data_IF_632835995678
#
_entry.id   IF_632835995678
#
_cell.length_a   1.000
_cell.length_b   1.000
_cell.length_c   1.000
_cell.angle_alpha   90.00
_cell.angle_beta   90.00
_cell.angle_gamma   90.00
#
_symmetry.space_group_name_H-M   'P 1'
#
loop_
_entity.id
_entity.type
_entity.pdbx_description
1 polymer ?
#
# COMPACT_ATOMS: atom_id res chain seq x y z
N UNK A 1 4.06 -15.97 -2.59
CA UNK A 1 2.68 -15.46 -3.70
C UNK A 1 1.67 -15.33 -2.42
N UNK A 2 0.78 -14.04 -2.18
CA UNK A 2 -0.21 -13.88 -1.52
C UNK A 2 -1.62 -13.75 -1.98
N UNK A 3 -2.71 -14.33 -1.11
CA UNK A 3 -4.09 -13.73 -1.61
C UNK A 3 -4.34 -12.32 -1.09
N UNK A 4 -5.56 -11.61 -1.15
CA UNK A 4 -6.02 -10.42 -0.95
C UNK A 4 -5.81 -10.04 0.07
N UNK A 5 -5.20 -8.95 0.47
CA UNK A 5 -4.36 -8.28 1.81
C UNK A 5 -5.56 -6.90 1.79
N UNK A 6 -5.46 -6.43 3.24
CA UNK A 6 -6.27 -5.64 4.24
C UNK A 6 -5.99 -5.51 5.20
N UNK A 7 -5.22 -4.48 5.12
CA UNK A 7 -4.69 -3.65 6.56
C UNK A 7 -5.10 -2.64 6.48
N UNK A 8 -5.51 -2.61 7.88
CA UNK A 8 -6.89 -1.73 8.73
C UNK A 8 -6.16 -0.95 10.21
N UNK A 9 -6.72 0.32 10.65
CA UNK A 9 -6.50 0.74 11.92
C UNK A 9 -4.67 0.93 12.41
N UNK A 10 -3.97 0.13 11.84
CA UNK A 10 -2.63 -0.41 12.40
C UNK A 10 -1.52 -0.81 11.28
N UNK A 11 -0.17 0.22 11.56
CA UNK A 11 0.61 0.20 10.58
C UNK A 11 1.36 -1.57 10.46
N UNK A 12 1.17 -2.12 12.08
CA UNK A 12 2.04 -3.25 12.75
C UNK A 12 0.97 -4.66 11.91
N UNK A 13 -0.08 -4.35 11.03
CA UNK A 13 -0.73 -5.31 10.25
C UNK A 13 0.19 -5.23 8.68
N UNK A 14 1.01 -4.78 8.86
CA UNK A 14 1.92 -4.44 7.53
C UNK A 14 2.87 -5.42 7.68
N UNK A 15 3.26 -6.51 8.82
CA UNK A 15 4.01 -7.71 8.55
C UNK A 15 3.88 -8.07 8.02
N UNK A 16 2.43 -8.66 7.71
CA UNK A 16 1.61 -9.93 6.88
C UNK A 16 2.13 -9.93 5.22
N UNK A 17 2.63 -8.62 5.02
CA UNK A 17 3.60 -8.41 3.41
C UNK A 17 5.02 -9.13 3.52
N UNK A 18 5.35 -9.35 4.46
CA UNK A 18 7.09 -9.33 4.19
C UNK A 18 7.44 -10.51 3.45
N UNK A 19 6.90 -11.61 3.14
CA UNK A 19 6.73 -12.39 2.14
C UNK A 19 6.25 -12.75 0.98
N UNK A 20 5.45 -11.81 0.84
CA UNK A 20 4.40 -11.73 -0.56
C UNK A 20 5.97 -10.52 -1.98
N UNK A 21 5.45 -11.37 -2.90
CA UNK A 21 5.77 -11.24 -4.08
C UNK A 21 5.42 -10.86 -4.91
N UNK A 22 4.15 -11.58 -4.92
CA UNK A 22 3.06 -11.41 -5.40
C UNK A 22 1.81 -11.52 -4.94
N UNK A 23 0.52 -10.54 -4.82
CA UNK A 23 -0.79 -10.84 -4.38
C UNK A 23 -1.29 -10.70 -5.64
N UNK A 24 -2.16 -11.84 -5.25
CA UNK A 24 -3.02 -12.39 -6.30
C UNK A 24 -4.73 -12.11 -5.62
N UNK A 25 -4.73 -10.62 -6.22
CA UNK A 25 -6.25 -9.90 -5.85
C UNK A 25 -5.93 -8.77 -5.47
N UNK A 26 -6.30 -8.34 -4.17
CA UNK A 26 -6.50 -6.55 -4.16
C UNK A 26 -5.46 -6.41 -2.95
N UNK A 27 -5.10 -5.28 -2.46
CA UNK A 27 -4.39 -4.94 -1.69
C UNK A 27 -4.86 -3.64 -1.05
N UNK A 28 -5.40 -3.42 0.11
CA UNK A 28 -6.29 -2.22 0.82
C UNK A 28 -5.51 -2.09 2.22
N UNK A 29 -5.28 -0.64 2.51
CA UNK A 29 -4.46 0.05 3.12
C UNK A 29 -5.27 1.17 3.55
N UNK A 30 -6.22 1.21 4.92
CA UNK A 30 -7.32 1.53 5.08
C UNK A 30 -7.67 2.28 6.20
N UNK A 31 -7.95 3.44 7.11
CA UNK A 31 -8.09 3.79 8.05
C UNK A 31 -7.29 3.41 9.07
N UNK A 32 -5.72 4.06 8.62
CA UNK A 32 -4.38 3.92 9.87
C UNK A 32 -4.17 5.68 9.87
N UNK A 33 -4.67 6.25 11.30
CA UNK A 33 -4.92 7.54 11.62
C UNK A 33 -3.95 7.89 12.49
N UNK A 34 -3.77 6.98 13.27
CA UNK A 34 -2.86 6.96 14.45
C UNK A 34 -1.32 6.95 14.38
N UNK A 35 -1.23 6.73 13.13
CA UNK A 35 0.33 6.45 12.93
C UNK A 35 0.98 7.31 13.00
N UNK A 36 2.08 7.96 14.17
CA UNK A 36 2.70 9.02 14.53
C UNK A 36 4.13 8.98 13.81
N UNK A 37 3.67 10.55 13.12
CA UNK A 37 4.67 11.25 11.58
C UNK A 37 5.62 10.72 11.60
N UNK A 38 5.50 10.01 10.06
CA UNK A 38 7.07 9.08 9.52
C UNK A 38 7.15 8.26 10.14
N UNK A 39 8.09 8.26 11.56
CA UNK A 39 8.35 7.79 12.21
C UNK A 39 8.39 5.68 11.80
N UNK A 40 7.16 5.45 12.02
CA UNK A 40 6.17 4.09 12.06
C UNK A 40 6.35 4.15 10.91
N UNK A 41 6.38 4.77 9.62
CA UNK A 41 5.97 4.15 8.16
C UNK A 41 7.42 3.78 7.65
N UNK A 42 8.80 4.39 7.95
CA UNK A 42 10.25 4.23 7.93
C UNK A 42 10.94 3.00 7.75
N UNK A 43 9.94 2.22 8.82
CA UNK A 43 10.77 0.87 9.55
C UNK A 43 10.02 0.12 8.66
N UNK A 44 9.23 0.01 7.36
CA UNK A 44 8.36 -0.45 6.66
C UNK A 44 9.14 -0.19 5.09
N UNK A 45 9.27 -1.48 5.00
CA UNK A 45 9.45 -1.54 3.09
C UNK A 45 9.29 -2.99 2.78
N UNK A 46 9.02 -3.39 1.31
CA UNK A 46 8.35 -4.72 0.74
C UNK A 46 9.01 -4.90 -0.32
N UNK A 47 10.38 -4.80 -0.26
CA UNK A 47 11.06 -4.51 -1.52
C UNK A 47 10.99 -6.09 -2.56
N UNK A 48 10.34 -7.31 -1.90
CA UNK A 48 9.79 -8.53 -2.39
C UNK A 48 8.93 -8.33 -3.44
N UNK A 49 7.61 -7.70 -3.35
CA UNK A 49 6.22 -6.95 -3.66
C UNK A 49 6.68 -6.49 -5.01
N UNK A 50 6.74 -7.04 -6.05
CA UNK A 50 6.61 -6.65 -7.44
C UNK A 50 5.16 -6.30 -8.28
N UNK A 51 4.19 -7.20 -8.00
CA UNK A 51 3.11 -7.26 -9.01
C UNK A 51 2.22 -7.28 -7.44
N UNK A 52 0.56 -6.35 -7.94
CA UNK A 52 0.01 -6.79 -7.59
C UNK A 52 -1.36 -7.07 -8.61
N UNK A 53 -2.11 -8.38 -8.78
CA UNK A 53 -2.77 -8.43 -9.95
C UNK A 53 -4.31 -8.08 -10.18
N UNK A 54 -5.42 -7.43 -8.83
CA UNK A 54 -6.33 -6.39 -8.76
C UNK A 54 -6.26 -5.10 -8.96
N UNK A 55 -6.04 -4.44 -7.39
CA UNK A 55 -6.07 -2.72 -7.25
C UNK A 55 -5.50 -2.71 -6.13
N UNK A 56 -4.62 -1.79 -6.33
CA UNK A 56 -4.22 -1.08 -4.73
C UNK A 56 -5.18 -0.01 -4.56
N UNK A 57 -5.69 -0.11 -3.13
CA UNK A 57 -6.61 1.35 -2.83
C UNK A 57 -5.85 1.55 -1.25
N UNK A 58 -5.52 2.89 -0.85
CA UNK A 58 -4.81 3.95 -0.04
C UNK A 58 -5.97 4.69 0.41
N UNK A 59 -6.46 4.44 1.65
CA UNK A 59 -7.40 5.55 2.02
C UNK A 59 -7.59 5.68 3.33
N UNK A 60 -7.78 6.97 3.58
CA UNK A 60 -7.91 7.50 5.15
C UNK A 60 -6.35 7.10 5.84
N UNK A 61 -5.42 7.50 5.28
CA UNK A 61 -3.94 6.89 5.47
C UNK A 61 -2.96 8.22 6.06
N UNK A 62 -2.99 8.05 7.60
CA UNK A 62 -1.91 9.56 7.89
C UNK A 62 -0.35 8.85 8.29
N UNK A 63 0.55 10.19 8.14
CA UNK A 63 1.73 9.63 7.86
C UNK A 63 2.61 9.20 6.77
N UNK A 64 1.98 8.50 5.71
CA UNK A 64 2.34 7.66 4.80
C UNK A 64 2.87 8.45 3.67
N UNK A 65 4.44 8.95 3.87
CA UNK A 65 4.70 10.16 2.84
C UNK A 65 4.99 9.25 1.56
N UNK A 66 5.26 8.29 1.23
CA UNK A 66 5.95 8.05 -0.25
C UNK A 66 5.52 6.34 -0.50
N UNK A 67 4.61 5.77 -1.27
CA UNK A 67 4.55 4.49 -1.61
C UNK A 67 5.47 3.71 -2.48
N UNK A 68 6.61 4.67 -2.83
CA UNK A 68 7.82 4.35 -3.30
C UNK A 68 8.78 3.34 -2.21
N UNK A 69 8.73 4.27 -0.61
CA UNK A 69 9.64 3.78 -0.03
C UNK A 69 8.86 2.06 1.07
N UNK A 70 7.59 2.24 0.54
CA UNK A 70 6.64 0.89 1.45
C UNK A 70 6.84 -0.19 0.03
N UNK A 71 6.90 0.13 -1.04
CA UNK A 71 7.04 -0.70 -2.36
C UNK A 71 7.96 -0.68 -3.16
N UNK A 72 8.96 -0.21 -2.83
CA UNK A 72 10.09 0.30 -3.81
C UNK A 72 10.49 -0.73 -5.29
N UNK A 73 10.46 -1.65 -5.46
CA UNK A 73 9.95 -2.83 -6.28
C UNK A 73 8.65 -3.22 -6.99
N UNK A 74 7.78 -2.34 -6.14
CA UNK A 74 5.84 -2.44 -6.97
C UNK A 74 6.25 -1.78 -8.48
N UNK A 75 6.45 -3.13 -9.53
CA UNK A 75 6.37 -2.34 -10.94
C UNK A 75 4.95 -2.35 -11.83
N UNK A 76 3.86 -3.53 -11.40
CA UNK A 76 2.65 -3.96 -12.12
C UNK A 76 1.94 -3.55 -10.84
N UNK A 77 0.92 -3.43 -11.46
CA UNK A 77 -1.20 -3.10 -10.93
C UNK A 77 -1.70 -3.85 -11.89
N UNK A 78 -1.98 -4.74 -12.38
CA UNK A 78 -2.64 -5.54 -13.65
C UNK A 78 -3.91 -4.95 -13.87
N UNK A 79 -4.87 -4.74 -12.59
CA UNK A 79 -5.72 -4.19 -12.74
C UNK A 79 -7.39 -5.22 -13.49
N UNK A 80 -7.15 -6.30 -13.25
CA UNK A 80 -7.90 -7.79 -13.42
C UNK A 80 -9.54 -7.04 -12.59
N UNK A 81 -9.28 -7.16 -11.25
CA UNK A 81 -10.20 -6.11 -10.66
C UNK A 81 -9.93 -4.81 -10.13
N UNK A 82 -10.96 -4.35 -10.32
CA UNK A 82 -11.24 -2.73 -10.37
C UNK A 82 -11.85 -2.21 -9.11
N UNK A 83 -11.56 -0.99 -8.69
CA UNK A 83 -12.32 -0.09 -7.62
C UNK A 83 -12.42 0.97 -8.31
N UNK A 84 -13.76 0.98 -8.06
CA UNK A 84 -15.03 1.94 -9.46
C UNK A 84 -14.35 2.15 -10.38
N UNK A 85 -13.47 1.41 -10.88
CA UNK A 85 -13.24 1.53 -13.00
C UNK A 85 -11.66 1.57 -12.33
N UNK A 86 -10.74 1.91 -11.21
CA UNK A 86 -9.20 2.12 -10.89
C UNK A 86 -8.65 1.03 -10.47
N UNK A 87 -7.84 1.02 -11.20
CA UNK A 87 -6.51 0.31 -10.48
C UNK A 87 -5.64 0.05 -9.46
N UNK A 88 -5.51 1.70 -9.47
CA UNK A 88 -4.79 2.69 -8.62
C UNK A 88 -5.79 3.62 -7.87
N UNK A 89 -5.99 3.52 -6.13
CA UNK A 89 -6.71 4.71 -5.87
C UNK A 89 -6.27 5.46 -4.66
N UNK A 90 -5.56 6.70 -4.83
CA UNK A 90 -4.84 7.10 -3.74
C UNK A 90 -5.94 7.84 -3.00
N UNK A 91 -7.04 8.09 -1.93
CA UNK A 91 -7.79 9.16 -1.47
C UNK A 91 -7.69 9.22 0.32
N UNK A 92 -8.54 10.66 0.30
CA UNK A 92 -7.56 11.08 1.71
C UNK A 92 -6.76 10.43 2.16
N UNK A 93 -5.10 10.88 1.53
CA UNK A 93 -4.08 10.24 1.99
C UNK A 93 -2.64 12.05 2.51
N UNK A 94 -3.24 12.30 3.57
CA UNK A 94 -2.75 13.25 3.74
C UNK A 94 -1.53 13.79 3.73
N UNK A 95 -0.22 13.08 3.80
CA UNK A 95 0.94 13.09 3.92
C UNK A 95 1.63 12.70 2.96
N UNK A 96 1.15 12.26 2.18
CA UNK A 96 1.56 11.46 1.10
C UNK A 96 2.09 12.88 -0.23
N UNK A 97 3.51 12.54 -0.28
CA UNK A 97 4.00 13.14 -1.34
C UNK A 97 4.33 12.74 -2.66
N UNK A 98 3.87 14.12 -3.91
CA UNK A 98 4.70 13.25 -5.12
C UNK A 98 5.74 13.69 -5.24
N UNK A 99 6.88 13.12 -5.26
CA UNK A 99 8.06 13.47 -5.88
C UNK A 99 7.96 13.28 -7.56
N UNK A 100 8.14 15.18 -7.33
CA UNK A 100 7.98 15.68 -8.84
C UNK A 100 9.42 16.01 -9.71
N UNK A 101 10.63 15.45 -9.07
CA UNK A 101 11.98 15.13 -10.01
C UNK A 101 12.33 13.95 -9.51
#
# INVERSE_FOLDING_TARGET
VCGSKRIINSVYELETLRNCSVIEGNLLIILIEDAKENEEWKRWSFPKLTQITGFLLVYRVSGLRSLGQLFPNLAVIRGMTLHQNYALVIYDAMDLEVSIW
#
